data_IF_330830013586
#
_entry.id   IF_330830013586
#
_cell.length_a   1.000
_cell.length_b   1.000
_cell.length_c   1.000
_cell.angle_alpha   90.00
_cell.angle_beta   90.00
_cell.angle_gamma   90.00
#
_symmetry.space_group_name_H-M   'P 1'
#
loop_
_entity.id
_entity.type
_entity.pdbx_description
1 polymer ?
#
# COMPACT_ATOMS: atom_id res chain seq x y z
N UNK A 1 -19.13 19.72 31.99
CA UNK A 1 -18.64 21.07 31.75
C UNK A 1 -18.81 21.95 32.73
N UNK A 2 -17.93 22.88 33.62
CA UNK A 2 -17.79 23.59 34.38
C UNK A 2 -18.83 24.69 34.19
N UNK A 3 -18.95 25.47 33.36
CA UNK A 3 -19.92 26.21 32.80
C UNK A 3 -20.57 25.63 31.66
N UNK A 4 -21.50 26.15 31.52
CA UNK A 4 -22.53 24.89 30.72
C UNK A 4 -22.51 26.13 29.22
N UNK A 5 -22.05 25.70 27.86
CA UNK A 5 -22.24 26.74 26.54
C UNK A 5 -20.93 26.47 26.03
N UNK A 6 -19.93 26.57 27.46
CA UNK A 6 -18.16 26.76 26.77
C UNK A 6 -17.66 26.03 26.86
N UNK A 7 -17.45 25.29 25.39
CA UNK A 7 -16.26 24.20 25.00
C UNK A 7 -14.74 24.95 24.95
N UNK A 8 -13.98 24.48 26.26
CA UNK A 8 -12.67 24.50 26.70
C UNK A 8 -12.45 23.50 27.27
N UNK A 9 -11.18 23.31 27.07
CA UNK A 9 -10.27 21.88 27.93
C UNK A 9 -10.31 22.72 29.27
N UNK A 10 -10.21 23.91 29.90
CA UNK A 10 -10.47 24.35 31.03
C UNK A 10 -11.79 24.19 31.84
N UNK A 11 -12.75 24.43 30.85
CA UNK A 11 -13.87 24.11 31.56
C UNK A 11 -14.58 22.66 31.87
N UNK A 12 -13.57 21.81 31.75
CA UNK A 12 -13.69 20.67 32.58
C UNK A 12 -13.01 20.30 33.44
N UNK A 13 -13.76 19.79 34.69
CA UNK A 13 -13.69 19.65 36.25
C UNK A 13 -12.03 18.89 36.12
N UNK A 14 -11.06 18.94 36.66
CA UNK A 14 -9.75 18.55 37.17
C UNK A 14 -10.18 16.84 37.33
N UNK A 15 -10.83 16.56 37.40
CA UNK A 15 -11.19 15.11 38.29
C UNK A 15 -11.57 13.81 36.96
N UNK A 16 -12.34 14.82 35.99
CA UNK A 16 -12.58 14.81 34.60
C UNK A 16 -10.88 14.79 33.45
N UNK A 17 -10.38 15.52 34.06
CA UNK A 17 -9.29 15.48 32.79
C UNK A 17 -8.38 14.37 33.52
N UNK A 18 -8.27 13.28 32.04
CA UNK A 18 -7.18 12.65 31.77
C UNK A 18 -6.59 12.99 30.73
N UNK A 19 -4.89 12.71 31.05
CA UNK A 19 -3.46 12.79 30.29
C UNK A 19 -3.23 11.18 30.12
N UNK A 20 -3.05 11.26 28.65
CA UNK A 20 -1.91 9.99 28.18
C UNK A 20 -0.60 10.43 27.55
N UNK A 21 0.20 9.98 28.09
CA UNK A 21 1.90 10.34 27.14
C UNK A 21 1.73 9.23 26.50
N UNK A 22 2.03 8.35 25.40
CA UNK A 22 2.61 7.63 24.71
C UNK A 22 3.55 7.45 23.79
N UNK A 23 4.72 6.87 24.00
CA UNK A 23 5.83 7.39 23.10
C UNK A 23 5.84 5.93 22.28
N UNK A 24 6.18 5.91 20.51
CA UNK A 24 6.30 4.96 19.90
C UNK A 24 7.58 4.78 19.59
N UNK A 25 8.50 3.64 19.43
CA UNK A 25 9.81 3.39 18.46
C UNK A 25 9.78 2.63 17.56
N UNK A 26 10.51 2.98 16.49
CA UNK A 26 10.70 2.08 15.72
C UNK A 26 12.01 2.55 14.84
N UNK A 27 12.92 1.42 14.43
CA UNK A 27 13.67 1.56 14.02
C UNK A 27 13.88 0.50 12.70
N UNK A 28 14.44 0.90 11.80
CA UNK A 28 14.19 -0.01 10.11
C UNK A 28 15.49 0.64 9.50
N UNK A 29 16.58 -0.23 9.05
CA UNK A 29 17.27 -0.20 8.81
C UNK A 29 17.90 -0.63 7.26
N UNK A 30 18.12 -0.26 6.52
CA UNK A 30 17.77 -0.72 4.92
C UNK A 30 19.21 -1.15 3.96
N UNK A 31 19.62 -1.74 3.21
CA UNK A 31 20.67 -1.64 2.42
C UNK A 31 20.64 -2.15 1.25
N UNK A 32 20.68 -1.18 -0.26
CA UNK A 32 20.14 -1.71 -1.41
C UNK A 32 21.54 -0.98 -2.24
N UNK A 33 21.23 -1.85 -3.53
CA UNK A 33 22.36 -1.72 -4.92
C UNK A 33 21.63 -1.83 -5.66
N UNK A 34 22.16 -0.91 -6.54
CA UNK A 34 21.42 -0.33 -8.28
C UNK A 34 22.24 -0.69 -9.18
N UNK A 35 21.61 -1.49 -10.08
CA UNK A 35 22.97 -1.79 -11.12
C UNK A 35 22.11 -1.21 -12.74
N UNK A 36 22.69 -0.59 -13.45
CA UNK A 36 21.80 0.03 -14.68
C UNK A 36 22.66 -0.35 -15.78
N UNK A 37 22.26 -0.99 -16.83
CA UNK A 37 22.79 -1.11 -18.11
C UNK A 37 22.09 0.12 -19.39
N UNK A 38 23.29 0.30 -20.55
CA UNK A 38 22.54 0.68 -21.78
C UNK A 38 22.72 0.29 -22.66
N UNK A 39 22.20 0.39 -23.48
CA UNK A 39 23.26 -0.54 -24.98
C UNK A 39 22.39 0.60 -26.07
N UNK A 40 23.30 1.13 -26.63
CA UNK A 40 23.22 1.67 -28.12
C UNK A 40 21.98 3.33 -27.57
N UNK A 41 21.84 3.92 -26.25
CA UNK A 41 20.29 4.53 -25.71
C UNK A 41 19.28 4.12 -26.33
N UNK A 42 18.98 2.82 -27.00
CA UNK A 42 17.78 2.05 -27.30
C UNK A 42 17.24 1.26 -26.11
N UNK A 43 18.36 0.15 -25.60
CA UNK A 43 17.97 -1.11 -24.61
C UNK A 43 18.18 -0.52 -23.45
N UNK A 44 17.60 -0.67 -22.18
CA UNK A 44 18.01 -0.29 -20.72
C UNK A 44 17.49 -0.75 -20.17
N UNK A 45 18.29 -1.98 -18.84
CA UNK A 45 18.01 -2.55 -17.95
C UNK A 45 18.57 -2.25 -16.69
N UNK A 46 17.58 -1.92 -15.62
CA UNK A 46 17.74 -1.48 -13.98
C UNK A 46 17.57 -2.78 -13.66
N UNK A 47 18.69 -3.22 -12.62
CA UNK A 47 18.25 -4.55 -11.82
C UNK A 47 18.54 -3.78 -10.32
N UNK A 48 17.90 -4.36 -9.25
CA UNK A 48 18.01 -3.20 -7.98
C UNK A 48 17.50 -4.35 -7.17
N UNK A 49 18.21 -4.84 -5.96
CA UNK A 49 17.64 -5.16 -4.61
C UNK A 49 18.25 -4.46 -3.02
N UNK A 50 17.42 -4.82 -2.46
CA UNK A 50 17.51 -4.16 -0.87
C UNK A 50 16.50 -5.05 0.17
N UNK A 51 17.40 -5.23 1.16
CA UNK A 51 16.97 -5.90 2.10
C UNK A 51 17.11 -4.59 3.40
N UNK A 52 15.79 -4.99 4.41
CA UNK A 52 15.60 -4.13 4.86
C UNK A 52 15.24 -4.92 6.84
N UNK A 53 15.72 -4.44 7.74
CA UNK A 53 15.78 -5.23 9.20
C UNK A 53 15.15 -4.22 9.85
N UNK A 54 13.90 -4.62 10.42
CA UNK A 54 12.83 -3.92 11.20
C UNK A 54 12.82 -4.57 12.81
N UNK A 55 12.42 -3.49 13.35
CA UNK A 55 11.94 -3.54 14.82
C UNK A 55 11.32 -3.83 15.66
N UNK A 56 10.00 -4.06 14.35
CA UNK A 56 8.97 -4.24 14.64
C UNK A 56 8.22 -5.80 14.17
N UNK A 57 9.15 -6.26 13.58
CA UNK A 57 9.12 -7.74 13.37
C UNK A 57 9.60 -8.81 14.27
N UNK A 58 9.15 -9.95 14.55
CA UNK A 58 10.01 -10.93 15.77
C UNK A 58 11.40 -11.20 14.80
N UNK A 59 12.26 -11.46 15.53
CA UNK A 59 14.09 -12.04 15.27
C UNK A 59 13.79 -12.85 14.17
N UNK A 60 13.12 -13.55 13.86
CA UNK A 60 13.60 -14.54 12.78
C UNK A 60 12.92 -13.93 11.41
N UNK A 61 11.86 -12.87 11.56
CA UNK A 61 11.24 -12.31 10.36
C UNK A 61 11.80 -10.68 10.40
N UNK A 62 12.62 -10.57 11.23
CA UNK A 62 12.87 -9.41 11.25
C UNK A 62 14.06 -8.51 9.51
N UNK A 63 14.18 -9.09 8.85
CA UNK A 63 15.24 -9.20 8.12
C UNK A 63 14.45 -9.78 6.59
N UNK A 64 14.14 -8.90 5.89
CA UNK A 64 13.44 -9.12 4.78
C UNK A 64 14.12 -8.76 3.36
N UNK A 65 13.97 -9.67 2.05
CA UNK A 65 15.13 -8.82 1.15
C UNK A 65 14.03 -9.06 -0.35
N UNK A 66 14.13 -7.85 -0.78
CA UNK A 66 12.76 -7.79 -2.40
C UNK A 66 13.70 -6.80 -3.53
N UNK A 67 14.25 -7.85 -4.38
CA UNK A 67 14.55 -7.23 -5.51
C UNK A 67 13.47 -6.51 -6.90
N UNK A 68 14.44 -5.82 -8.05
CA UNK A 68 13.02 -5.88 -8.63
C UNK A 68 14.11 -5.87 -9.60
N UNK A 69 13.31 -5.65 -11.31
CA UNK A 69 14.39 -5.89 -12.40
C UNK A 69 13.54 -4.61 -13.02
N UNK A 70 13.58 -3.57 -13.62
CA UNK A 70 12.83 -2.91 -14.95
C UNK A 70 13.52 -3.19 -16.43
N UNK A 71 13.02 -3.16 -17.26
CA UNK A 71 13.35 -3.11 -19.24
C UNK A 71 12.73 -1.86 -19.67
N UNK A 72 13.60 -1.24 -20.22
CA UNK A 72 12.52 -0.69 -21.83
C UNK A 72 13.52 -0.55 -22.82
N UNK A 73 12.13 -0.43 -24.03
CA UNK A 73 13.18 -0.49 -25.30
C UNK A 73 12.58 0.64 -26.21
N UNK A 74 13.25 1.31 -26.59
CA UNK A 74 13.06 2.46 -26.97
C UNK A 74 12.83 1.78 -29.13
N UNK A 75 11.84 1.37 -30.12
CA UNK A 75 12.03 0.80 -30.83
C UNK A 75 11.91 1.92 -31.96
N UNK A 76 11.72 2.92 -31.65
CA UNK A 76 11.43 4.02 -32.49
C UNK A 76 12.85 4.41 -33.40
N UNK A 77 13.99 3.95 -32.33
CA UNK A 77 15.56 4.41 -33.47
C UNK A 77 16.21 3.03 -33.99
N UNK A 78 14.90 2.30 -34.21
CA UNK A 78 15.02 1.37 -35.85
C UNK A 78 14.36 1.36 -36.51
N UNK A 79 13.52 3.22 -35.85
CA UNK A 79 11.97 3.35 -37.86
C UNK A 79 12.88 3.97 -38.74
N UNK A 80 12.62 3.88 -40.09
CA UNK A 80 12.77 5.09 -40.70
C UNK A 80 12.37 6.40 -40.50
N UNK A 81 13.41 7.33 -40.90
CA UNK A 81 13.47 8.50 -40.79
C UNK A 81 11.91 9.13 -40.80
N UNK A 82 11.29 8.99 -41.55
CA UNK A 82 9.86 9.07 -42.43
C UNK A 82 8.57 8.69 -41.66
N UNK A 83 9.20 8.08 -40.69
CA UNK A 83 8.05 6.99 -39.64
C UNK A 83 7.12 8.20 -39.57
N UNK A 84 5.49 7.85 -39.86
CA UNK A 84 4.71 8.52 -38.52
C UNK A 84 4.83 8.65 -37.26
N UNK A 85 5.64 7.53 -36.61
CA UNK A 85 6.24 7.25 -35.14
C UNK A 85 7.34 8.33 -34.83
N UNK A 86 6.98 8.85 -33.98
CA UNK A 86 8.21 10.15 -33.64
C UNK A 86 8.80 9.41 -32.61
N UNK A 87 8.29 8.60 -31.33
CA UNK A 87 8.81 8.05 -30.63
C UNK A 87 7.75 6.62 -30.00
N UNK A 88 8.72 5.78 -29.92
CA UNK A 88 8.06 4.27 -29.41
C UNK A 88 8.76 3.74 -28.81
N UNK A 89 8.15 3.49 -27.20
CA UNK A 89 9.20 2.97 -26.10
C UNK A 89 8.09 1.61 -25.52
N UNK A 90 8.72 -0.01 -25.63
CA UNK A 90 8.06 -0.65 -24.57
C UNK A 90 8.98 -0.68 -23.19
N UNK A 91 7.94 -0.80 -22.22
CA UNK A 91 8.40 -0.97 -20.69
C UNK A 91 7.87 -2.38 -20.37
N UNK A 92 8.73 -3.03 -19.25
CA UNK A 92 8.15 -3.96 -18.37
C UNK A 92 8.93 -4.03 -17.34
N UNK A 93 8.39 -4.24 -15.86
CA UNK A 93 9.01 -3.95 -14.96
C UNK A 93 8.45 -5.57 -13.97
N UNK A 94 9.39 -5.85 -12.56
CA UNK A 94 8.58 -6.69 -11.76
C UNK A 94 9.81 -6.08 -10.93
N UNK A 95 8.71 -6.45 -9.96
CA UNK A 95 9.68 -5.86 -8.02
C UNK A 95 8.48 -6.49 -7.23
N UNK A 96 9.03 -7.15 -6.43
CA UNK A 96 9.00 -7.31 -4.70
C UNK A 96 9.31 -5.59 -3.78
N UNK A 97 8.47 -5.64 -3.06
CA UNK A 97 8.15 -4.92 -2.01
C UNK A 97 7.76 -5.20 -0.81
N UNK A 98 8.74 -5.55 0.66
CA UNK A 98 8.72 -5.42 1.74
C UNK A 98 7.80 -4.41 2.71
N UNK A 99 7.09 -4.62 3.50
CA UNK A 99 6.49 -3.87 4.09
C UNK A 99 5.98 -4.43 5.74
N UNK A 100 6.92 -3.94 6.58
CA UNK A 100 6.88 -4.74 8.04
C UNK A 100 5.49 -4.17 8.86
N UNK A 101 5.22 -4.31 10.19
CA UNK A 101 4.34 -4.05 11.23
C UNK A 101 4.32 -2.72 11.74
N UNK A 102 3.78 -2.37 12.59
CA UNK A 102 3.28 -1.55 13.11
C UNK A 102 3.96 -1.85 14.21
N UNK A 103 4.72 -0.77 15.04
CA UNK A 103 5.25 -0.88 16.28
C UNK A 103 4.68 -1.50 17.30
N UNK A 104 4.90 -2.52 17.90
CA UNK A 104 4.54 -3.29 19.41
C UNK A 104 3.45 -4.02 18.80
N UNK A 105 3.15 -4.77 17.58
CA UNK A 105 1.79 -5.41 16.98
C UNK A 105 2.67 -7.03 17.77
N UNK A 106 4.16 -7.28 17.88
CA UNK A 106 4.39 -8.32 17.99
C UNK A 106 3.95 -8.95 19.63
N UNK A 107 4.16 -7.75 20.43
CA UNK A 107 3.67 -8.09 21.83
C UNK A 107 2.49 -7.74 22.43
N UNK A 108 2.16 -8.80 23.15
CA UNK A 108 0.45 -8.79 23.97
C UNK A 108 1.59 -8.19 25.63
N UNK A 109 0.88 -7.32 25.95
CA UNK A 109 0.72 -6.63 27.16
C UNK A 109 -0.22 -6.03 28.16
N UNK A 110 0.17 -5.96 29.23
CA UNK A 110 -1.42 -5.39 29.96
C UNK A 110 -1.21 -3.87 30.18
N UNK A 111 -2.19 -3.03 29.87
CA UNK A 111 -2.42 -1.84 30.20
C UNK A 111 -1.93 -1.33 31.38
N UNK A 112 -1.64 0.12 31.29
CA UNK A 112 -1.75 0.83 32.55
C UNK A 112 -2.37 0.97 33.80
N UNK A 113 -2.67 1.22 34.78
CA UNK A 113 -3.39 0.89 35.91
C UNK A 113 -4.36 1.67 35.94
N UNK A 114 -5.73 0.73 36.02
CA UNK A 114 -6.71 1.71 35.83
C UNK A 114 -7.52 1.56 37.18
N UNK A 115 -7.81 3.06 37.82
CA UNK A 115 -7.96 3.34 39.08
C UNK A 115 -9.78 3.65 39.06
N UNK A 116 -10.68 2.37 39.40
CA UNK A 116 -11.78 1.82 39.66
C UNK A 116 -12.12 2.60 41.31
N UNK A 117 -12.63 3.75 41.47
CA UNK A 117 -13.10 3.82 42.80
C UNK A 117 -11.54 4.04 44.08
N UNK A 118 -11.98 3.23 44.85
CA UNK A 118 -10.09 3.08 44.95
C UNK A 118 -9.24 1.81 45.41
N UNK A 119 -9.47 1.18 43.93
CA UNK A 119 -9.07 -0.08 43.49
C UNK A 119 -8.32 0.48 42.84
N UNK A 120 -6.95 -0.12 42.55
CA UNK A 120 -6.40 -0.47 41.27
C UNK A 120 -5.87 -1.46 40.59
N UNK A 121 -6.58 -1.18 39.01
CA UNK A 121 -6.85 -2.52 38.37
C UNK A 121 -5.67 -2.73 36.71
N UNK A 122 -5.53 -3.55 36.43
CA UNK A 122 -5.09 -3.51 35.17
C UNK A 122 -5.71 -4.24 34.12
N UNK A 123 -5.78 -3.81 32.59
CA UNK A 123 -7.06 -4.37 31.98
C UNK A 123 -5.58 -4.94 30.77
N UNK A 124 -6.20 -5.46 30.08
CA UNK A 124 -5.66 -6.30 29.03
C UNK A 124 -5.50 -4.97 28.00
N UNK A 125 -4.50 -4.77 26.47
CA UNK A 125 -4.81 -3.91 25.71
C UNK A 125 -5.62 -4.20 24.42
N UNK A 126 -6.07 -3.81 23.75
CA UNK A 126 -7.25 -3.64 23.05
C UNK A 126 -7.02 -4.80 21.81
N UNK A 127 -5.87 -5.03 21.48
CA UNK A 127 -5.30 -5.86 20.61
C UNK A 127 -4.34 -6.87 21.04
N UNK A 128 -4.51 -7.92 20.78
CA UNK A 128 -3.73 -9.11 21.27
C UNK A 128 -2.71 -8.86 20.15
N UNK A 129 -1.17 -9.13 20.59
CA UNK A 129 0.06 -9.03 19.75
C UNK A 129 0.05 -10.36 19.49
N UNK A 130 1.02 -10.48 17.87
CA UNK A 130 1.70 -12.05 17.41
C UNK A 130 2.56 -12.00 17.07
N UNK A 131 3.51 -12.90 18.21
CA UNK A 131 5.02 -13.10 18.14
C UNK A 131 5.42 -13.47 16.72
N UNK A 132 4.34 -14.40 15.76
CA UNK A 132 4.72 -15.24 14.18
C UNK A 132 5.14 -13.79 13.46
N UNK A 133 4.43 -12.73 13.25
CA UNK A 133 3.95 -11.63 12.63
C UNK A 133 5.39 -11.80 11.11
N UNK A 134 4.81 -12.06 10.41
CA UNK A 134 5.43 -12.04 9.20
C UNK A 134 5.72 -10.90 8.26
N UNK A 135 6.25 -10.15 7.69
CA UNK A 135 6.13 -8.48 7.02
C UNK A 135 5.03 -9.18 5.30
N UNK A 136 4.82 -7.93 5.00
CA UNK A 136 3.87 -8.22 3.92
C UNK A 136 4.82 -8.53 2.79
N UNK A 137 4.78 -8.66 1.78
CA UNK A 137 5.35 -8.49 0.62
C UNK A 137 4.48 -8.57 -0.29
N UNK A 138 4.58 -7.54 -1.46
CA UNK A 138 4.19 -6.96 -2.75
C UNK A 138 4.77 -7.41 -3.44
N UNK A 139 4.07 -8.65 -4.53
CA UNK A 139 5.15 -8.47 -5.75
C UNK A 139 4.15 -7.81 -7.26
N UNK A 140 4.44 -7.27 -7.72
CA UNK A 140 4.42 -6.64 -8.66
C UNK A 140 5.04 -6.50 -10.30
N UNK A 141 4.15 -6.98 -11.25
CA UNK A 141 4.69 -6.53 -12.79
C UNK A 141 3.36 -5.76 -13.56
N UNK A 142 4.18 -4.97 -14.26
CA UNK A 142 3.74 -4.00 -15.25
C UNK A 142 4.36 -4.08 -16.54
N UNK A 143 3.42 -3.73 -17.66
CA UNK A 143 3.82 -3.51 -18.84
C UNK A 143 2.97 -2.21 -19.40
N UNK A 144 4.13 -1.48 -20.12
CA UNK A 144 4.01 -0.25 -20.94
C UNK A 144 4.16 -0.10 -22.41
N UNK A 145 3.41 0.47 -22.79
CA UNK A 145 3.65 0.96 -24.26
C UNK A 145 3.30 2.66 -24.68
N UNK A 146 4.72 3.15 -24.40
CA UNK A 146 4.26 4.98 -25.14
C UNK A 146 4.65 5.24 -26.42
N UNK A 147 3.66 5.72 -27.25
CA UNK A 147 4.19 5.83 -28.71
C UNK A 147 3.91 7.60 -28.76
N UNK A 148 4.49 8.15 -29.74
CA UNK A 148 4.04 9.46 -30.49
C UNK A 148 4.30 9.58 -31.74
N UNK A 149 3.16 10.33 -32.40
CA UNK A 149 2.97 10.34 -33.36
C UNK A 149 3.01 11.56 -33.99
N UNK A 150 3.14 11.94 -35.67
CA UNK A 150 2.88 12.97 -36.36
C UNK A 150 3.90 14.38 -35.86
N UNK A 151 5.14 14.12 -35.51
CA UNK A 151 5.90 15.12 -34.81
C UNK A 151 6.05 15.65 -33.60
N UNK A 152 5.35 14.41 -32.59
CA UNK A 152 5.12 14.39 -31.22
C UNK A 152 3.54 16.00 -31.06
N UNK A 153 2.60 15.48 -32.13
CA UNK A 153 1.13 16.64 -32.16
C UNK A 153 0.60 14.48 -31.29
N UNK A 154 0.26 14.28 -31.31
CA UNK A 154 -0.56 13.10 -31.28
C UNK A 154 0.20 11.99 -29.61
N UNK A 155 0.16 11.77 -28.32
CA UNK A 155 0.71 11.04 -27.29
C UNK A 155 -0.01 10.22 -27.37
N UNK A 156 0.26 8.55 -27.04
CA UNK A 156 -0.27 7.78 -26.24
C UNK A 156 0.62 6.69 -25.47
N UNK A 157 -0.07 6.81 -24.41
CA UNK A 157 0.71 5.62 -23.03
C UNK A 157 -0.37 5.10 -22.59
N UNK A 158 0.37 3.96 -22.63
CA UNK A 158 -0.86 2.85 -21.99
C UNK A 158 0.01 1.55 -21.04
N UNK A 159 -0.70 1.59 -19.66
CA UNK A 159 -0.10 0.78 -18.76
C UNK A 159 -1.50 -0.47 -18.44
N UNK A 160 -0.58 -1.40 -18.44
CA UNK A 160 -1.25 -2.45 -18.06
C UNK A 160 -0.28 -2.73 -16.33
N UNK A 161 -1.12 -3.40 -14.89
CA UNK A 161 0.03 -3.77 -13.72
C UNK A 161 -1.22 -5.10 -13.24
N UNK A 162 -0.87 -5.56 -12.57
CA UNK A 162 -0.67 -6.80 -11.66
C UNK A 162 0.28 -6.57 -10.15
N UNK A 163 -0.70 -6.86 -9.35
CA UNK A 163 0.07 -6.60 -8.09
C UNK A 163 -0.56 -7.61 -6.91
N UNK A 164 0.13 -8.71 -6.22
CA UNK A 164 -0.54 -9.48 -5.63
C UNK A 164 0.58 -9.00 -4.08
N UNK A 165 -0.42 -8.64 -2.66
CA UNK A 165 0.21 -8.89 -1.61
C UNK A 165 -0.01 -9.87 -0.90
N UNK A 166 1.19 -10.35 -0.25
CA UNK A 166 0.81 -11.71 0.53
C UNK A 166 1.30 -11.46 2.12
N UNK A 167 1.05 -12.14 2.92
CA UNK A 167 1.12 -11.90 4.31
C UNK A 167 0.35 -10.21 5.05
N UNK A 168 -0.64 -9.97 4.54
CA UNK A 168 -1.22 -8.93 4.63
C UNK A 168 -1.44 -8.87 6.16
N UNK A 169 -1.32 -7.69 7.08
CA UNK A 169 -1.33 -7.78 8.35
C UNK A 169 -2.68 -7.05 8.49
N UNK A 170 -3.48 -7.71 9.13
CA UNK A 170 -5.18 -7.44 9.12
C UNK A 170 -5.19 -7.49 11.21
N UNK A 171 -6.38 -7.26 11.19
CA UNK A 171 -6.78 -7.17 12.77
C UNK A 171 -8.32 -7.55 12.92
N UNK A 172 -8.52 -8.84 12.29
CA UNK A 172 -9.74 -8.84 12.53
C UNK A 172 -10.39 -9.06 14.59
N UNK A 173 -11.51 -9.15 13.92
CA UNK A 173 -11.92 -9.09 15.57
C UNK A 173 -12.36 -10.52 16.07
N UNK A 174 -11.62 -10.64 17.43
CA UNK A 174 -12.13 -11.38 18.02
C UNK A 174 -13.44 -11.72 18.71
N UNK A 175 -13.66 -13.00 19.53
CA UNK A 175 -14.34 -12.86 20.77
C UNK A 175 -14.61 -12.67 21.64
N UNK A 176 -15.22 -11.68 22.32
CA UNK A 176 -14.64 -11.29 23.77
C UNK A 176 -14.70 -12.41 25.18
N UNK A 177 -14.92 -13.44 24.52
CA UNK A 177 -14.47 -14.49 25.57
C UNK A 177 -12.83 -14.82 25.69
N UNK A 178 -12.05 -13.80 24.77
CA UNK A 178 -10.79 -14.33 24.66
C UNK A 178 -10.04 -12.86 25.58
N UNK A 179 -10.67 -12.18 26.04
CA UNK A 179 -10.42 -11.13 26.93
C UNK A 179 -9.41 -9.85 26.10
N UNK A 180 -9.22 -10.06 24.46
CA UNK A 180 -8.98 -9.13 23.37
C UNK A 180 -10.01 -8.71 23.08
N UNK A 181 -10.02 -7.57 21.96
CA UNK A 181 -11.37 -7.22 21.08
C UNK A 181 -10.69 -7.22 19.37
N UNK A 182 -9.26 -7.05 19.19
CA UNK A 182 -8.88 -7.72 18.16
C UNK A 182 -7.52 -8.33 18.42
N UNK A 183 -6.73 -9.20 16.82
CA UNK A 183 -5.72 -9.75 17.26
C UNK A 183 -5.04 -9.45 15.94
N UNK A 184 -3.73 -8.91 15.74
CA UNK A 184 -2.58 -8.87 14.90
C UNK A 184 -2.38 -10.15 14.09
N UNK A 185 -2.98 -10.30 12.92
CA UNK A 185 -2.67 -11.88 12.31
C UNK A 185 -1.96 -11.63 10.26
N UNK A 186 -1.53 -12.13 10.33
CA UNK A 186 -1.28 -11.97 8.55
C UNK A 186 -1.78 -13.04 7.52
N UNK A 187 -3.29 -12.37 7.02
CA UNK A 187 -4.68 -12.69 7.22
C UNK A 187 -4.47 -13.03 5.45
N UNK A 188 -3.62 -13.27 4.58
CA UNK A 188 -3.98 -13.75 3.63
C UNK A 188 -3.41 -12.85 2.79
N UNK A 189 -3.91 -12.63 1.08
CA UNK A 189 -3.95 -11.60 0.12
C UNK A 189 -4.45 -11.01 -0.69
N UNK A 190 -4.18 -9.96 -1.25
CA UNK A 190 -4.84 -8.75 -1.69
C UNK A 190 -4.12 -8.87 -3.12
N UNK A 191 -5.12 -9.12 -4.03
CA UNK A 191 -5.08 -8.97 -5.55
C UNK A 191 -5.11 -7.24 -6.11
N UNK A 192 -4.44 -6.35 -6.74
CA UNK A 192 -4.82 -6.13 -7.52
C UNK A 192 -4.41 -5.82 -8.88
N UNK A 193 -5.44 -5.81 -10.28
CA UNK A 193 -5.01 -5.32 -11.31
C UNK A 193 -5.49 -4.34 -11.96
N UNK A 194 -5.16 -3.81 -12.85
CA UNK A 194 -5.60 -2.63 -13.49
C UNK A 194 -4.63 -1.83 -14.83
N UNK A 195 -5.38 -1.24 -15.68
CA UNK A 195 -5.05 -0.50 -16.83
C UNK A 195 -5.09 1.06 -16.57
N UNK A 196 -3.99 1.70 -17.19
CA UNK A 196 -4.12 3.03 -17.46
C UNK A 196 -3.64 3.79 -19.05
N UNK A 197 -4.36 4.57 -19.38
CA UNK A 197 -4.15 5.18 -20.81
C UNK A 197 -4.47 6.55 -20.81
N UNK A 198 -3.28 6.93 -21.64
CA UNK A 198 -3.63 8.23 -21.77
C UNK A 198 -3.26 8.68 -23.34
N UNK A 199 -4.06 9.63 -23.20
CA UNK A 199 -4.37 10.19 -25.02
C UNK A 199 -3.51 11.45 -25.06
N UNK A 200 -2.93 11.97 -25.25
CA UNK A 200 -2.52 13.76 -25.69
C UNK A 200 -2.48 14.18 -27.34
N UNK A 201 -3.11 15.26 -26.98
CA UNK A 201 -3.02 15.69 -28.81
C UNK A 201 -2.76 17.49 -28.80
N UNK A 202 -2.25 17.73 -29.85
CA UNK A 202 -2.07 19.26 -30.48
C UNK A 202 -2.22 19.52 -31.40
N UNK A 203 -3.77 20.06 -31.40
CA UNK A 203 -4.67 19.97 -32.45
C UNK A 203 -4.11 21.02 -33.84
N UNK A 204 -3.93 21.87 -32.75
CA UNK A 204 -3.46 23.27 -32.86
C UNK A 204 -2.28 24.04 -32.13
N UNK A 205 -0.80 24.02 -33.72
CA UNK A 205 0.18 24.54 -32.64
C UNK A 205 0.65 25.40 -34.08
N UNK A 206 0.36 27.36 -33.78
CA UNK A 206 0.47 28.16 -34.61
C UNK A 206 1.27 29.28 -33.59
N UNK A 207 1.89 30.25 -33.58
CA UNK A 207 2.93 31.23 -33.25
C UNK A 207 2.26 31.71 -32.02
N UNK A 208 0.95 32.16 -32.51
CA UNK A 208 0.22 33.07 -30.85
C UNK A 208 -0.97 32.04 -30.86
N UNK A 209 -0.93 31.15 -30.86
CA UNK A 209 -2.36 30.28 -30.62
C UNK A 209 -2.06 28.60 -30.41
N UNK A 210 -1.62 28.04 -29.06
CA UNK A 210 -1.74 26.34 -29.02
C UNK A 210 -2.73 26.02 -28.69
N UNK A 211 -3.44 24.80 -28.79
CA UNK A 211 -4.43 24.71 -28.41
C UNK A 211 -3.59 22.50 -27.72
N UNK A 212 -3.79 22.49 -26.79
CA UNK A 212 -3.43 21.12 -26.25
C UNK A 212 -4.57 20.12 -25.64
N UNK A 213 -4.74 19.13 -25.80
CA UNK A 213 -5.66 18.51 -25.10
C UNK A 213 -5.16 16.99 -24.41
N UNK A 214 -5.56 16.67 -23.32
CA UNK A 214 -5.31 15.40 -22.63
C UNK A 214 -6.67 14.51 -22.40
N UNK A 215 -6.76 13.09 -22.52
CA UNK A 215 -7.54 12.34 -22.31
C UNK A 215 -7.22 11.02 -21.49
N UNK A 216 -7.32 11.22 -19.85
CA UNK A 216 -6.87 10.14 -19.37
C UNK A 216 -7.76 8.98 -18.43
N UNK A 217 -7.76 7.64 -18.83
CA UNK A 217 -8.62 7.03 -18.53
C UNK A 217 -7.96 5.69 -17.51
N UNK A 218 -8.32 5.52 -16.44
CA UNK A 218 -8.13 4.28 -15.27
C UNK A 218 -9.00 3.14 -15.04
N UNK A 219 -8.53 2.21 -15.05
CA UNK A 219 -9.52 1.06 -14.43
C UNK A 219 -8.92 0.39 -13.23
N UNK A 220 -9.01 0.31 -12.29
CA UNK A 220 -8.37 -0.99 -11.19
C UNK A 220 -9.77 -1.62 -10.71
N UNK A 221 -9.38 -3.04 -10.22
CA UNK A 221 -9.90 -3.66 -9.81
C UNK A 221 -9.05 -4.62 -8.46
N UNK A 222 -9.52 -4.88 -7.35
CA UNK A 222 -8.97 -5.03 -6.09
C UNK A 222 -9.97 -6.28 -6.05
N UNK A 223 -9.32 -7.63 -5.51
CA UNK A 223 -10.17 -8.76 -5.22
C UNK A 223 -9.15 -9.30 -3.71
N UNK A 224 -9.40 -10.20 -3.22
CA UNK A 224 -9.17 -10.83 -1.66
C UNK A 224 -8.55 -12.31 -2.40
N UNK A 225 -7.55 -12.35 -2.25
CA UNK A 225 -7.47 -13.66 -2.93
C UNK A 225 -7.43 -14.68 -1.95
N UNK A 226 -6.01 -15.59 -1.05
CA UNK A 226 -6.22 -16.53 -0.27
C UNK A 226 -6.66 -15.62 1.22
N UNK A 227 -7.56 -16.01 2.03
CA UNK A 227 -7.34 -15.90 3.41
C UNK A 227 -7.54 -16.99 4.38
N UNK A 228 -7.72 -16.51 5.51
CA UNK A 228 -7.82 -17.87 6.72
C UNK A 228 -8.65 -18.75 6.48
N UNK A 229 -8.25 -20.19 6.55
CA UNK A 229 -8.92 -21.40 6.53
C UNK A 229 -10.67 -20.90 7.60
N UNK A 230 -11.86 -21.51 7.18
CA UNK A 230 -12.85 -21.42 7.41
C UNK A 230 -13.55 -19.71 7.92
N UNK A 231 -12.94 -18.71 7.53
CA UNK A 231 -13.62 -17.63 7.06
C UNK A 231 -14.16 -17.32 6.25
N UNK A 232 -15.47 -17.52 6.02
CA UNK A 232 -15.94 -17.46 5.04
C UNK A 232 -16.73 -15.73 3.97
N UNK A 233 -16.03 -14.62 5.53
CA UNK A 233 -16.14 -13.14 5.20
C UNK A 233 -15.85 -12.42 5.96
N UNK A 234 -14.85 -11.32 5.47
CA UNK A 234 -14.21 -10.62 6.13
C UNK A 234 -14.79 -9.57 6.26
N UNK A 235 -14.62 -8.50 7.31
CA UNK A 235 -14.75 -7.23 7.29
C UNK A 235 -13.87 -6.67 7.38
N UNK A 236 -13.50 -5.82 6.75
CA UNK A 236 -12.56 -4.73 6.53
C UNK A 236 -12.58 -3.41 7.48
N UNK A 237 -13.68 -2.77 8.19
CA UNK A 237 -13.80 -1.95 9.09
C UNK A 237 -14.89 -2.64 9.83
N UNK A 238 -14.94 -2.15 11.18
CA UNK A 238 -15.71 -2.55 12.09
C UNK A 238 -16.83 -1.29 12.40
N UNK A 239 -16.85 0.01 11.65
CA UNK A 239 -17.82 1.00 11.34
C UNK A 239 -18.56 0.37 10.17
N UNK A 240 -19.67 0.39 11.09
CA UNK A 240 -21.24 0.72 10.21
C UNK A 240 -21.96 1.96 10.19
N UNK A 241 -22.51 1.66 9.02
CA UNK A 241 -23.44 3.17 8.86
C UNK A 241 -24.53 2.39 8.45
N UNK A 242 -25.89 2.72 9.05
CA UNK A 242 -27.27 2.62 8.70
C UNK A 242 -27.11 1.34 8.61
N UNK A 243 -26.76 0.37 9.58
CA UNK A 243 -27.05 -0.65 9.95
C UNK A 243 -26.41 -2.01 8.58
N UNK A 244 -25.72 -1.17 7.65
CA UNK A 244 -24.61 -1.86 6.50
C UNK A 244 -22.73 -2.07 7.23
N UNK A 245 -22.36 -3.16 6.98
CA UNK A 245 -20.84 -3.34 6.91
C UNK A 245 -20.35 -3.47 5.87
N UNK A 246 -19.07 -2.81 5.36
CA UNK A 246 -18.38 -3.33 4.41
C UNK A 246 -17.96 -4.55 4.75
N UNK A 247 -18.01 -5.93 3.88
CA UNK A 247 -17.68 -7.14 3.78
C UNK A 247 -16.55 -7.28 2.50
N UNK A 248 -15.81 -7.95 2.21
CA UNK A 248 -15.32 -8.84 1.40
C UNK A 248 -15.65 -10.62 1.71
N UNK A 249 -15.26 -11.27 0.42
CA UNK A 249 -15.28 -12.82 0.68
C UNK A 249 -14.15 -13.22 -0.13
N UNK A 250 -13.69 -14.13 0.69
CA UNK A 250 -11.65 -14.47 0.09
C UNK A 250 -12.79 -15.78 -1.33
N UNK A 251 -11.10 -15.57 -2.02
CA UNK A 251 -11.28 -16.20 -3.35
C UNK A 251 -11.93 -15.41 -4.72
N UNK A 252 -11.86 -14.07 -4.61
CA UNK A 252 -12.21 -13.38 -5.88
C UNK A 252 -13.48 -12.32 -5.40
N UNK A 253 -13.26 -12.14 -4.41
CA UNK A 253 -14.65 -11.31 -3.70
C UNK A 253 -13.77 -9.58 -3.87
N UNK A 254 -14.97 -8.59 -4.20
CA UNK A 254 -14.20 -7.35 -4.59
C UNK A 254 -14.10 -6.46 -3.68
N UNK A 255 -13.19 -5.69 -3.25
CA UNK A 255 -13.06 -4.39 -2.25
C UNK A 255 -14.08 -3.83 -2.71
#
# INVERSE_FOLDING_TARGET
FITSGTISFNNIAKTNQFFKDGTSRKRLVGFYGEYGVSYKNMAYLTVTGRNDWSSTLPVKEHSYFYPSVSGSFLFSELLPKDSPISYGKVRASWAKVGKDADPYATLTYVTSPMIYGNYVGVGNQYTAGNAYLKPEIQTAWEIGLEMRFLNNRIGFDWTYYHSSTENQIAQPRLSNANGYILSSINSGSVINKGMEVSITGKPILKKDFRWETALNFSYNRGTLGTFLDGVGMFYPTDAQFGSVKSASVPNGGNF
#
